data_IF_494454770182
#
_entry.id   IF_494454770182
#
_cell.length_a   1.000
_cell.length_b   1.000
_cell.length_c   1.000
_cell.angle_alpha   90.00
_cell.angle_beta   90.00
_cell.angle_gamma   90.00
#
_symmetry.space_group_name_H-M   'P 1'
#
loop_
_entity.id
_entity.type
_entity.pdbx_description
1 polymer ?
#
# COMPACT_ATOMS: atom_id res chain seq x y z
N UNK A 1 -4.95 4.48 6.29
CA UNK A 1 -4.05 4.27 8.24
C UNK A 1 -5.46 4.48 8.78
N UNK A 2 -5.35 3.89 10.06
CA UNK A 2 -6.40 3.49 10.71
C UNK A 2 -5.92 3.80 12.57
N UNK A 3 -4.55 4.26 12.29
CA UNK A 3 -3.89 4.56 13.44
C UNK A 3 -2.95 6.44 13.34
N UNK A 4 -3.45 6.97 14.41
CA UNK A 4 -3.24 7.95 15.07
C UNK A 4 -1.53 8.40 15.20
N UNK A 5 -0.32 9.15 14.23
CA UNK A 5 0.87 9.58 14.70
C UNK A 5 1.30 9.71 15.63
N UNK A 6 1.92 9.73 16.28
CA UNK A 6 2.65 10.26 17.50
C UNK A 6 4.06 11.55 17.51
N UNK A 7 4.12 12.34 17.71
CA UNK A 7 4.74 13.66 18.20
C UNK A 7 5.89 13.44 18.73
N UNK A 8 6.94 13.16 19.10
CA UNK A 8 7.95 13.01 20.07
C UNK A 8 9.20 13.63 19.94
N UNK A 9 9.55 14.69 20.22
CA UNK A 9 11.03 15.78 19.97
C UNK A 9 10.78 16.17 18.78
N UNK A 10 11.87 16.04 17.69
CA UNK A 10 11.94 15.88 16.51
C UNK A 10 11.59 15.42 15.55
N UNK A 11 10.93 14.15 16.60
CA UNK A 11 9.96 12.88 15.37
C UNK A 11 8.42 12.83 15.13
N UNK A 12 8.14 12.40 14.33
CA UNK A 12 6.91 11.24 14.29
C UNK A 12 6.90 10.11 13.89
N UNK A 13 6.18 9.64 14.54
CA UNK A 13 5.72 7.92 14.79
C UNK A 13 4.41 7.52 13.63
N UNK A 14 4.62 7.15 13.17
CA UNK A 14 3.30 6.66 12.30
C UNK A 14 3.05 4.74 11.89
N UNK A 15 2.65 4.29 12.35
CA UNK A 15 1.93 2.61 11.95
C UNK A 15 1.25 2.84 10.63
N UNK A 16 1.59 1.56 9.87
CA UNK A 16 0.43 1.31 9.01
C UNK A 16 0.71 -0.12 8.76
N UNK A 17 -0.35 -1.05 8.21
CA UNK A 17 -1.43 -2.02 8.18
C UNK A 17 -1.05 -1.98 6.39
N UNK A 18 -0.65 -3.19 5.83
CA UNK A 18 -0.85 -3.27 4.09
C UNK A 18 -1.35 -4.58 4.20
N UNK A 19 -2.43 -5.27 3.77
CA UNK A 19 -2.43 -6.14 2.85
C UNK A 19 -1.60 -6.79 1.91
N UNK A 20 -1.63 -7.68 1.48
CA UNK A 20 -1.66 -9.03 2.19
C UNK A 20 -0.88 -9.80 3.68
N UNK A 21 0.12 -8.62 3.52
CA UNK A 21 1.30 -9.36 4.72
C UNK A 21 2.16 -8.66 5.76
N UNK A 22 2.54 -9.35 6.49
CA UNK A 22 3.29 -8.39 7.86
C UNK A 22 4.98 -9.06 7.14
N UNK A 23 5.10 -9.34 6.38
CA UNK A 23 6.75 -9.87 5.83
C UNK A 23 6.76 -9.54 4.51
N UNK A 24 8.22 -9.04 3.94
CA UNK A 24 8.83 -8.41 2.84
C UNK A 24 8.77 -9.49 1.52
N UNK A 25 8.66 -11.14 2.73
CA UNK A 25 9.05 -12.46 1.59
C UNK A 25 7.63 -12.57 0.57
N UNK A 26 6.26 -11.81 1.17
CA UNK A 26 5.00 -11.72 1.21
C UNK A 26 4.39 -10.87 0.02
N UNK A 27 5.32 -10.44 -0.53
CA UNK A 27 4.91 -9.06 -1.41
C UNK A 27 4.77 -9.38 -2.98
N UNK A 28 3.66 -9.59 -3.42
CA UNK A 28 3.12 -10.12 -4.24
C UNK A 28 3.20 -8.57 -5.83
N UNK A 29 4.12 -9.45 -6.49
CA UNK A 29 4.18 -8.38 -7.71
C UNK A 29 3.36 -8.81 -8.93
N UNK A 30 2.11 -8.10 -9.46
CA UNK A 30 1.70 -8.07 -10.41
C UNK A 30 2.11 -7.26 -12.04
N UNK A 31 1.86 -7.49 -13.02
CA UNK A 31 2.59 -7.39 -14.14
C UNK A 31 1.83 -5.64 -14.53
N UNK A 32 3.27 -5.06 -15.17
CA UNK A 32 2.34 -3.61 -15.61
C UNK A 32 1.05 -3.75 -16.13
N UNK A 33 0.21 -2.09 -16.27
CA UNK A 33 -1.25 -2.20 -16.70
C UNK A 33 -1.20 -2.41 -18.40
N UNK A 34 0.25 -1.86 -19.16
CA UNK A 34 0.29 -2.61 -20.28
C UNK A 34 0.60 -4.06 -20.94
N UNK A 35 1.13 -4.83 -19.73
CA UNK A 35 0.97 -5.83 -19.91
C UNK A 35 0.11 -6.56 -19.39
N UNK A 36 -0.75 -6.39 -18.53
CA UNK A 36 -2.08 -6.78 -18.05
C UNK A 36 -3.35 -6.47 -19.24
N UNK A 37 -3.04 -5.53 -20.05
CA UNK A 37 -3.73 -5.68 -21.04
C UNK A 37 -3.62 -6.67 -22.24
N UNK A 38 -2.32 -6.54 -22.53
CA UNK A 38 -2.13 -7.72 -23.63
C UNK A 38 -2.38 -9.27 -23.55
N UNK A 39 -2.31 -9.30 -21.71
CA UNK A 39 -2.74 -10.48 -21.51
C UNK A 39 -4.07 -10.94 -21.21
N UNK A 40 -4.88 -9.88 -21.02
CA UNK A 40 -6.34 -10.03 -20.48
C UNK A 40 -7.34 -9.31 -21.42
N UNK A 41 -6.99 -7.82 -21.86
CA UNK A 41 -8.08 -7.67 -22.45
C UNK A 41 -8.78 -7.91 -23.78
N UNK A 42 -10.05 -8.84 -23.26
CA UNK A 42 -10.13 -9.29 -24.54
C UNK A 42 -10.73 -8.82 -25.35
N UNK A 43 -11.61 -7.55 -24.81
CA UNK A 43 -12.28 -6.85 -26.11
C UNK A 43 -11.79 -5.91 -26.40
N UNK A 44 -10.66 -5.11 -26.10
CA UNK A 44 -9.73 -4.44 -27.11
C UNK A 44 -10.46 -3.31 -26.51
N UNK A 45 -10.82 -2.88 -25.12
CA UNK A 45 -11.48 -1.54 -24.87
C UNK A 45 -10.31 -0.76 -23.63
N UNK A 46 -9.04 -1.38 -23.95
CA UNK A 46 -8.20 -0.47 -22.74
C UNK A 46 -8.69 -0.38 -21.46
N UNK A 47 -9.58 -1.20 -20.97
CA UNK A 47 -9.60 -1.72 -19.57
C UNK A 47 -9.96 -3.17 -19.29
N UNK A 48 -9.90 -3.30 -17.86
CA UNK A 48 -9.97 -4.90 -17.54
C UNK A 48 -11.21 -4.86 -16.63
N UNK A 49 -12.30 -5.86 -17.29
CA UNK A 49 -13.28 -5.97 -16.16
C UNK A 49 -12.89 -7.39 -15.34
N UNK A 50 -13.88 -7.48 -14.76
CA UNK A 50 -14.02 -8.89 -13.86
C UNK A 50 -14.00 -10.16 -14.78
N UNK A 51 -14.34 -10.33 -15.51
CA UNK A 51 -14.05 -11.36 -16.65
C UNK A 51 -13.07 -11.68 -16.92
N UNK A 52 -12.77 -10.70 -17.56
CA UNK A 52 -11.04 -10.48 -18.54
C UNK A 52 -10.05 -11.31 -17.38
N UNK A 53 -9.83 -11.22 -15.55
CA UNK A 53 -9.19 -10.93 -15.09
C UNK A 53 -9.02 -12.82 -14.57
N UNK A 54 -7.44 -12.87 -14.57
CA UNK A 54 -6.99 -14.63 -13.81
C UNK A 54 -7.74 -14.36 -12.28
N UNK A 55 -8.40 -15.65 -12.07
CA UNK A 55 -9.22 -15.56 -10.60
C UNK A 55 -8.28 -15.13 -9.07
N UNK A 56 -7.09 -15.15 -9.19
CA UNK A 56 -6.02 -14.47 -8.54
C UNK A 56 -5.12 -13.65 -8.57
N UNK A 57 -5.31 -13.33 -7.95
CA UNK A 57 -4.93 -12.04 -6.94
C UNK A 57 -6.61 -10.95 -7.37
N UNK A 58 -6.02 -10.54 -8.78
CA UNK A 58 -7.52 -9.05 -8.98
C UNK A 58 -8.45 -9.65 -9.18
N UNK A 59 -8.57 -10.67 -9.56
CA UNK A 59 -10.81 -11.23 -9.14
C UNK A 59 -11.19 -11.01 -8.46
N UNK A 60 -10.36 -11.50 -7.67
CA UNK A 60 -10.68 -11.56 -5.98
C UNK A 60 -11.19 -10.25 -5.03
N UNK A 61 -9.93 -9.55 -5.52
CA UNK A 61 -10.07 -7.98 -4.93
C UNK A 61 -10.28 -6.84 -5.53
N UNK A 62 -11.22 -7.27 -6.92
CA UNK A 62 -12.31 -6.25 -7.91
C UNK A 62 -12.72 -5.11 -7.38
N UNK A 63 -13.81 -5.36 -6.29
CA UNK A 63 -14.55 -4.43 -5.69
C UNK A 63 -13.62 -3.35 -5.07
N UNK A 64 -12.60 -4.07 -4.41
CA UNK A 64 -11.28 -3.16 -3.52
C UNK A 64 -10.63 -2.51 -4.56
N UNK A 65 -10.15 -3.09 -5.32
CA UNK A 65 -9.52 -2.10 -6.73
C UNK A 65 -10.12 -1.37 -7.63
N UNK A 66 -11.27 -1.34 -8.01
CA UNK A 66 -12.04 -0.59 -8.39
C UNK A 66 -12.63 0.42 -7.88
N UNK A 67 -12.02 1.54 -7.63
CA UNK A 67 -12.02 2.58 -7.00
C UNK A 67 -13.16 3.82 -7.34
N UNK A 68 -13.78 3.20 -8.82
CA UNK A 68 -14.72 4.24 -8.94
C UNK A 68 -16.27 3.43 -9.02
N UNK A 69 -15.93 2.22 -8.82
CA UNK A 69 -17.19 1.32 -8.63
C UNK A 69 -18.07 1.13 -10.02
N UNK A 70 -17.28 1.51 -11.21
CA UNK A 70 -17.45 1.19 -12.76
C UNK A 70 -17.56 -0.04 -13.55
N UNK A 71 -17.19 -0.93 -12.67
CA UNK A 71 -16.98 -2.42 -12.80
C UNK A 71 -16.09 -2.64 -13.96
N UNK A 72 -15.03 -1.73 -14.21
CA UNK A 72 -13.52 -1.73 -15.39
C UNK A 72 -12.70 -1.30 -14.57
N UNK A 73 -11.29 -1.53 -14.62
CA UNK A 73 -10.17 -1.69 -14.14
C UNK A 73 -9.25 -0.48 -14.89
N UNK A 74 -9.07 0.75 -14.89
CA UNK A 74 -8.14 1.14 -15.68
C UNK A 74 -6.76 1.58 -15.04
N UNK A 75 -5.94 1.94 -15.62
CA UNK A 75 -4.53 2.42 -15.12
C UNK A 75 -4.24 2.57 -13.82
N UNK A 76 -5.07 3.34 -13.50
CA UNK A 76 -5.17 4.27 -12.25
C UNK A 76 -5.21 3.42 -11.24
N UNK A 77 -6.59 2.40 -11.14
CA UNK A 77 -6.80 1.55 -10.39
C UNK A 77 -5.80 0.39 -10.40
N UNK A 78 -5.05 -0.13 -11.36
CA UNK A 78 -4.12 -1.04 -11.59
C UNK A 78 -3.29 -0.80 -10.72
N UNK A 79 -2.31 0.51 -10.79
CA UNK A 79 -1.21 0.74 -10.64
C UNK A 79 -1.47 1.24 -8.72
N UNK A 80 -2.89 1.80 -8.43
CA UNK A 80 -3.22 1.85 -6.86
C UNK A 80 -3.26 -0.06 -6.06
N UNK A 81 -3.66 -1.12 -6.97
CA UNK A 81 -3.54 -2.09 -6.64
C UNK A 81 -2.05 -2.57 -6.50
N UNK A 82 -1.43 -2.74 -7.90
CA UNK A 82 -0.13 -3.17 -7.44
C UNK A 82 1.07 -2.45 -6.46
N UNK A 83 1.07 -0.64 -5.80
CA UNK A 83 1.01 -0.28 -4.47
C UNK A 83 0.79 -0.94 -3.47
N UNK A 84 -0.79 -1.23 -3.57
CA UNK A 84 -1.17 -1.78 -2.42
C UNK A 84 -0.35 -3.04 -1.95
N UNK A 85 -0.46 -3.98 -2.68
CA UNK A 85 0.13 -5.40 -3.34
C UNK A 85 1.74 -5.20 -2.63
N UNK A 86 2.31 -4.30 -2.95
CA UNK A 86 3.86 -3.78 -2.63
C UNK A 86 3.83 -3.54 -1.48
N UNK A 87 2.67 -2.79 -0.98
CA UNK A 87 2.88 -2.09 0.15
C UNK A 87 3.92 -3.03 1.32
N UNK A 88 4.24 -2.48 2.31
CA UNK A 88 4.80 -3.57 3.85
C UNK A 88 4.10 -2.37 5.00
N UNK A 89 3.75 -3.66 5.76
CA UNK A 89 3.18 -3.08 7.11
C UNK A 89 4.56 -2.97 7.66
N UNK A 90 4.69 -1.50 8.70
CA UNK A 90 5.72 -0.83 8.98
C UNK A 90 5.32 0.20 10.32
N UNK A 91 6.24 0.50 11.58
CA UNK A 91 6.21 1.63 11.78
C UNK A 91 7.25 2.34 11.55
N UNK A 92 7.01 3.85 10.92
CA UNK A 92 8.16 4.38 10.41
C UNK A 92 8.84 5.68 11.91
N UNK A 93 9.78 5.89 11.93
CA UNK A 93 10.40 7.30 13.10
C UNK A 93 10.78 8.50 11.87
N UNK A 94 10.10 9.32 11.59
CA UNK A 94 10.48 9.67 10.64
C UNK A 94 10.84 11.37 11.52
N UNK A 95 12.23 12.14 10.86
CA UNK A 95 12.88 13.36 11.44
C UNK A 95 11.91 14.46 10.79
N UNK A 96 11.08 15.04 11.84
CA UNK A 96 10.38 16.61 11.35
C UNK A 96 11.88 17.46 10.95
N UNK A 97 10.70 18.48 9.92
CA UNK A 97 11.31 19.30 9.17
C UNK A 97 11.88 19.10 7.59
N UNK A 98 12.63 20.44 6.67
CA UNK A 98 12.60 20.09 5.53
C UNK A 98 11.91 20.37 4.77
N UNK A 99 12.08 20.72 3.32
CA UNK A 99 11.01 21.04 1.82
C UNK A 99 11.07 19.77 0.76
N UNK A 100 10.14 19.87 0.63
CA UNK A 100 10.06 18.76 -0.80
C UNK A 100 9.64 17.29 -0.71
N UNK A 101 9.83 16.15 -1.12
CA UNK A 101 9.84 15.25 -0.86
C UNK A 101 11.04 14.46 0.01
N UNK A 102 10.82 14.54 1.28
CA UNK A 102 11.73 13.78 2.45
C UNK A 102 11.68 12.56 2.67
N UNK A 103 10.91 12.24 1.69
CA UNK A 103 10.95 9.97 1.92
C UNK A 103 12.21 9.24 2.34
N UNK A 104 13.34 9.82 1.70
CA UNK A 104 14.57 9.16 1.88
C UNK A 104 15.82 9.76 2.79
N UNK A 105 15.14 10.56 3.14
CA UNK A 105 16.02 10.98 4.15
C UNK A 105 15.66 11.60 5.28
N UNK A 106 14.19 11.76 5.48
CA UNK A 106 13.61 12.16 7.01
C UNK A 106 13.02 10.46 7.40
N UNK A 107 12.87 9.04 7.13
CA UNK A 107 12.77 8.31 7.37
C UNK A 107 14.14 7.31 8.17
N UNK A 108 14.24 7.38 9.44
CA UNK A 108 15.59 7.44 10.09
C UNK A 108 15.55 5.82 10.90
N UNK A 109 13.95 5.64 10.64
CA UNK A 109 13.91 4.58 11.74
C UNK A 109 12.44 3.42 10.94
N UNK A 110 12.95 2.38 10.60
CA UNK A 110 11.58 1.24 10.37
C UNK A 110 11.31 -0.01 10.80
N UNK A 111 10.68 -0.36 11.37
CA UNK A 111 10.25 -1.60 12.30
C UNK A 111 8.73 -2.15 11.43
N UNK A 112 9.08 -4.09 10.93
CA UNK A 112 8.47 -4.40 10.18
C UNK A 112 7.55 -5.44 10.92
N UNK A 113 8.19 -5.76 11.94
CA UNK A 113 7.61 -6.95 12.91
C UNK A 113 6.22 -6.66 13.88
N UNK A 114 5.13 -7.58 13.62
CA UNK A 114 4.25 -7.42 14.99
C UNK A 114 3.10 -5.95 14.82
N UNK A 115 3.63 -5.55 13.81
CA UNK A 115 2.76 -3.90 13.33
C UNK A 115 1.44 -4.42 13.64
N UNK A 116 0.50 -3.61 14.86
CA UNK A 116 -0.75 -3.24 15.16
C UNK A 116 -1.45 -2.86 13.45
N UNK A 117 -2.71 -3.59 13.85
CA UNK A 117 -3.46 -2.75 12.93
C UNK A 117 -4.25 -1.51 12.68
N UNK A 118 -4.44 -1.48 14.48
CA UNK A 118 -5.39 -0.21 14.79
C UNK A 118 -5.05 0.46 15.84
N UNK A 119 -4.30 0.06 17.06
CA UNK A 119 -3.61 1.00 17.71
C UNK A 119 -2.78 1.64 17.11
N UNK A 120 -2.49 3.14 17.82
CA UNK A 120 -1.85 3.99 17.61
C UNK A 120 -0.55 4.13 18.09
N UNK A 121 0.58 4.01 18.53
CA UNK A 121 1.48 3.91 19.22
C UNK A 121 1.19 4.93 20.38
N UNK A 122 2.07 4.42 21.42
CA UNK A 122 2.08 5.60 22.80
C UNK A 122 3.66 5.45 23.07
N UNK A 123 4.06 6.77 23.24
CA UNK A 123 5.43 6.96 24.05
C UNK A 123 5.24 7.72 25.60
N UNK A 124 5.83 7.20 26.38
CA UNK A 124 5.74 6.63 27.94
C UNK A 124 7.59 6.49 28.61
N UNK A 125 7.62 7.79 29.28
CA UNK A 125 9.48 7.68 29.72
C UNK A 125 10.27 7.09 28.63
N UNK A 126 10.26 8.09 27.44
CA UNK A 126 11.29 7.81 26.39
C UNK A 126 11.04 6.38 25.87
N UNK A 127 10.23 5.44 26.02
CA UNK A 127 9.95 4.22 25.57
C UNK A 127 8.78 4.22 24.43
N UNK A 128 8.85 3.54 22.86
CA UNK A 128 7.81 3.97 22.21
C UNK A 128 7.65 2.26 22.38
#
# INVERSE_FOLDING_TARGET
>A
MKSTPVIWKDMVFVNGYATPMNQPENIVKIPSFDKALLDFDKDKNSKLSREELPKEPAYTWFDFVDLRADGELDEHDWNYFSAALASLNGMLGIRLGGKGDMTDKNIVWTYHKSIPQLPSPLIYNDIL
#
